data_IF_529880952826
#
_entry.id   IF_529880952826
#
_cell.length_a   1.000
_cell.length_b   1.000
_cell.length_c   1.000
_cell.angle_alpha   90.00
_cell.angle_beta   90.00
_cell.angle_gamma   90.00
#
_symmetry.space_group_name_H-M   'P 1'
#
loop_
_entity.id
_entity.type
_entity.pdbx_description
1 polymer ?
#
# COMPACT_ATOMS: atom_id res chain seq x y z
N UNK A 1 -2.36 5.01 -24.88
CA UNK A 1 -1.61 3.57 -24.59
C UNK A 1 -0.31 4.44 -24.47
N UNK A 2 -0.01 4.26 -22.96
CA UNK A 2 1.75 4.98 -22.38
C UNK A 2 2.88 4.03 -22.57
N UNK A 3 3.89 4.41 -23.81
CA UNK A 3 5.30 3.76 -23.59
C UNK A 3 6.72 4.23 -22.76
N UNK A 4 6.97 3.23 -22.62
CA UNK A 4 7.78 3.17 -21.49
C UNK A 4 9.52 2.40 -22.28
N UNK A 5 10.45 3.55 -22.30
CA UNK A 5 11.96 2.56 -22.38
C UNK A 5 12.49 1.85 -21.50
N UNK A 6 12.92 0.17 -21.79
CA UNK A 6 13.47 -0.32 -21.06
C UNK A 6 14.70 0.05 -21.14
N UNK A 7 15.20 0.01 -19.81
CA UNK A 7 16.56 0.33 -19.62
C UNK A 7 16.84 -1.03 -19.20
N UNK A 8 18.61 -1.20 -19.78
CA UNK A 8 19.25 -2.20 -19.25
C UNK A 8 19.95 -1.83 -17.37
N UNK A 9 20.84 -2.71 -16.88
CA UNK A 9 21.35 -2.44 -15.97
C UNK A 9 22.52 -1.81 -15.65
N UNK A 10 23.35 -1.25 -17.07
CA UNK A 10 24.27 -0.49 -17.82
C UNK A 10 23.62 0.74 -17.92
N UNK A 11 22.32 0.97 -17.61
CA UNK A 11 21.56 2.30 -18.04
C UNK A 11 21.60 2.52 -19.48
N UNK A 12 21.78 1.69 -20.41
CA UNK A 12 21.23 1.99 -21.77
C UNK A 12 19.80 1.07 -21.90
N UNK A 13 19.44 2.50 -22.96
CA UNK A 13 17.92 2.29 -23.45
C UNK A 13 17.95 1.14 -24.31
N UNK A 14 17.58 -0.20 -24.05
CA UNK A 14 17.04 -1.59 -24.78
C UNK A 14 16.47 -1.48 -26.03
N UNK A 15 14.95 -0.71 -25.31
CA UNK A 15 13.46 -0.61 -26.23
C UNK A 15 12.74 -0.13 -25.42
N UNK A 16 11.32 -0.48 -26.18
CA UNK A 16 9.87 0.49 -25.96
C UNK A 16 8.85 -0.55 -25.65
N UNK A 17 8.36 -0.61 -24.59
CA UNK A 17 6.96 -1.33 -24.18
C UNK A 17 6.08 -0.65 -24.21
N UNK A 18 5.20 -1.11 -24.77
CA UNK A 18 3.57 -0.42 -24.62
C UNK A 18 3.17 -1.12 -23.95
N UNK A 19 2.16 -0.19 -22.59
CA UNK A 19 1.21 -0.73 -21.58
C UNK A 19 0.02 -0.75 -21.51
N UNK A 20 -0.66 -1.86 -20.85
CA UNK A 20 -2.23 -1.82 -20.83
C UNK A 20 -2.65 -0.21 -20.60
N UNK A 21 -3.42 0.57 -21.50
CA UNK A 21 -3.85 1.52 -21.41
C UNK A 21 -5.11 1.34 -20.11
N UNK A 22 -5.76 0.23 -19.52
CA UNK A 22 -6.65 0.17 -18.63
C UNK A 22 -6.39 0.67 -17.36
N UNK A 23 -5.07 0.05 -17.13
CA UNK A 23 -4.45 -0.24 -15.81
C UNK A 23 -3.83 0.69 -16.01
N UNK A 24 -2.61 1.57 -16.34
CA UNK A 24 -1.75 2.57 -16.45
C UNK A 24 -1.79 4.33 -17.36
N UNK A 25 -3.65 4.18 -17.52
CA UNK A 25 -3.67 5.21 -18.37
C UNK A 25 -5.29 5.60 -17.68
N UNK A 26 -5.70 4.88 -16.21
CA UNK A 26 -6.92 4.94 -16.12
C UNK A 26 -6.99 5.97 -14.90
N UNK A 27 -7.82 7.40 -14.91
CA UNK A 27 -8.30 8.55 -14.24
C UNK A 27 -8.11 8.29 -13.01
N UNK A 28 -6.89 9.06 -12.48
CA UNK A 28 -6.81 8.98 -10.76
C UNK A 28 -7.93 9.71 -9.71
N UNK A 29 -7.98 8.56 -9.11
CA UNK A 29 -9.30 9.12 -8.44
C UNK A 29 -8.95 9.44 -7.05
N UNK A 30 -8.30 10.23 -6.34
CA UNK A 30 -7.91 10.38 -5.20
C UNK A 30 -8.43 10.20 -3.95
N UNK A 31 -9.84 10.13 -3.53
CA UNK A 31 -10.09 9.99 -2.55
C UNK A 31 -10.03 8.30 -2.12
N UNK A 32 -10.56 7.44 -2.94
CA UNK A 32 -10.37 6.17 -3.09
C UNK A 32 -8.97 5.64 -2.87
N UNK A 33 -8.10 6.10 -3.23
CA UNK A 33 -6.48 6.24 -2.80
C UNK A 33 -6.45 6.37 -1.40
N UNK A 34 -6.61 7.67 -1.47
CA UNK A 34 -6.74 7.61 0.15
C UNK A 34 -6.94 6.33 1.07
N UNK A 35 -8.18 6.28 1.09
CA UNK A 35 -8.83 5.29 1.63
C UNK A 35 -8.03 3.87 1.76
N UNK A 36 -8.30 3.28 0.70
CA UNK A 36 -7.63 2.04 0.48
C UNK A 36 -6.07 2.60 1.16
N UNK A 37 -5.27 3.16 0.91
CA UNK A 37 -4.23 3.45 1.74
C UNK A 37 -4.56 3.58 2.80
N UNK A 38 -4.93 3.96 3.54
CA UNK A 38 -5.06 4.32 4.85
C UNK A 38 -6.12 2.81 5.85
N UNK A 39 -6.91 1.85 5.14
CA UNK A 39 -7.42 0.98 4.73
C UNK A 39 -6.08 -0.21 5.04
N UNK A 40 -5.39 -0.45 4.46
CA UNK A 40 -4.15 -1.39 4.38
C UNK A 40 -2.94 -0.70 5.57
N UNK A 41 -2.95 0.41 5.95
CA UNK A 41 -2.04 0.94 6.71
C UNK A 41 -2.61 0.08 8.31
N UNK A 42 -4.11 -0.01 8.41
CA UNK A 42 -4.64 -0.17 9.19
C UNK A 42 -4.42 -1.79 9.65
N UNK A 43 -4.79 -2.86 8.43
CA UNK A 43 -4.92 -3.67 8.57
C UNK A 43 -3.90 -4.09 8.88
N UNK A 44 -2.32 -4.03 8.64
CA UNK A 44 -0.77 -3.87 9.34
C UNK A 44 -0.62 -3.81 10.34
N UNK A 45 -1.27 -2.91 11.00
CA UNK A 45 -1.61 -3.17 12.72
C UNK A 45 -1.84 -4.32 13.49
N UNK A 46 -0.51 -4.64 14.00
CA UNK A 46 -1.02 -6.11 14.59
C UNK A 46 -1.59 -6.57 15.88
N UNK A 47 -2.16 -4.89 16.43
CA UNK A 47 -2.89 -4.79 17.81
C UNK A 47 -2.57 -5.63 18.70
N UNK A 48 -1.24 -5.80 18.73
CA UNK A 48 -0.85 -7.09 20.73
C UNK A 48 -0.81 -6.20 21.74
N UNK A 49 -1.67 -4.89 21.95
CA UNK A 49 -2.05 -3.69 22.89
C UNK A 49 -2.82 -4.48 23.69
N UNK A 50 -2.51 -4.95 25.14
CA UNK A 50 -3.27 -4.86 26.60
C UNK A 50 -3.11 -4.80 27.92
N UNK A 51 -3.85 -4.14 28.37
CA UNK A 51 -3.28 -3.76 29.38
C UNK A 51 -4.19 -4.46 30.74
N UNK A 52 -4.34 -4.45 31.95
CA UNK A 52 -4.87 -5.10 33.05
C UNK A 52 -5.65 -3.89 33.74
N UNK A 53 -7.60 -5.01 33.19
CA UNK A 53 -8.33 -3.66 34.34
C UNK A 53 -8.36 -4.27 35.25
N UNK A 54 -9.37 -3.51 36.23
CA UNK A 54 -9.46 -3.46 37.66
C UNK A 54 -9.94 -5.15 37.95
N UNK A 55 -10.50 -5.81 37.11
CA UNK A 55 -10.81 -7.06 37.57
C UNK A 55 -9.66 -8.37 37.62
N UNK A 56 -8.62 -7.55 36.99
CA UNK A 56 -7.53 -9.03 35.98
C UNK A 56 -6.58 -8.68 37.18
N UNK A 57 -6.32 -7.92 38.04
CA UNK A 57 -5.41 -7.50 39.10
C UNK A 57 -5.62 -8.18 40.14
N UNK A 58 -4.58 -9.44 40.24
CA UNK A 58 -4.72 -10.39 41.26
C UNK A 58 -4.44 -9.60 42.59
N UNK A 59 -5.28 -9.88 43.84
CA UNK A 59 -5.09 -9.24 45.36
C UNK A 59 -6.38 -8.45 45.78
N UNK A 60 -7.29 -8.89 45.32
CA UNK A 60 -8.82 -7.28 44.82
C UNK A 60 -8.78 -6.94 46.38
N UNK A 61 -9.62 -5.31 45.99
CA UNK A 61 -10.08 -4.52 46.62
C UNK A 61 -10.06 -3.24 46.22
#
# INVERSE_FOLDING_TARGET
MPTLKIVNFQGEAVGEVDLAEQVFGAPVHIPAMHQVVVAHLANVRRGTHSTKTKGEVRGGG
#
